data_IF_580925663475
#
_entry.id   IF_580925663475
#
_cell.length_a   1.000
_cell.length_b   1.000
_cell.length_c   1.000
_cell.angle_alpha   90.00
_cell.angle_beta   90.00
_cell.angle_gamma   90.00
#
_symmetry.space_group_name_H-M   'P 1'
#
loop_
_entity.id
_entity.type
_entity.pdbx_description
1 polymer ?
#
# COMPACT_ATOMS: atom_id res chain seq x y z
N UNK A 1 16.17 18.68 -7.29
CA UNK A 1 15.34 17.43 -7.52
C UNK A 1 15.48 16.61 -5.93
N UNK A 2 14.21 16.16 -5.80
CA UNK A 2 13.39 15.66 -4.36
C UNK A 2 14.62 14.54 -4.13
N UNK A 3 15.13 14.72 -2.89
CA UNK A 3 15.84 13.79 -2.00
C UNK A 3 14.90 12.63 -1.01
N UNK A 4 13.60 12.68 -1.17
CA UNK A 4 13.16 12.29 -0.33
C UNK A 4 12.73 10.88 -0.21
N UNK A 5 13.37 9.57 0.57
CA UNK A 5 13.65 8.28 0.04
C UNK A 5 12.58 7.21 0.66
N UNK A 6 12.12 7.97 1.78
CA UNK A 6 10.80 7.16 2.50
C UNK A 6 9.74 8.08 3.12
N UNK A 7 8.56 7.94 2.92
CA UNK A 7 7.41 8.43 3.20
C UNK A 7 6.86 7.14 3.48
N UNK A 8 5.93 7.94 4.74
CA UNK A 8 4.66 7.51 5.54
C UNK A 8 3.62 8.32 5.44
N UNK A 9 2.86 7.57 5.17
CA UNK A 9 1.50 8.64 4.92
C UNK A 9 0.39 7.99 6.00
N UNK A 10 -0.23 8.62 6.91
CA UNK A 10 -1.19 8.64 7.71
C UNK A 10 -2.84 8.89 7.75
N UNK A 11 -3.68 8.19 7.83
CA UNK A 11 -5.18 8.74 8.28
C UNK A 11 -5.51 8.50 9.46
N UNK A 12 -6.63 9.54 10.72
CA UNK A 12 -6.90 9.10 11.73
C UNK A 12 -7.98 7.55 11.28
N UNK A 13 -8.08 6.54 12.54
CA UNK A 13 -8.95 5.18 12.39
C UNK A 13 -10.34 6.15 12.31
N UNK A 14 -10.98 6.55 11.18
CA UNK A 14 -11.88 7.13 11.61
C UNK A 14 -13.15 6.13 11.04
N UNK A 15 -14.41 5.80 11.19
CA UNK A 15 -15.45 5.30 10.97
C UNK A 15 -16.11 5.64 9.47
N UNK A 16 -15.48 6.84 8.76
CA UNK A 16 -15.64 7.06 7.42
C UNK A 16 -14.50 7.48 6.66
N UNK A 17 -14.49 6.93 5.55
CA UNK A 17 -13.33 7.53 4.24
C UNK A 17 -13.12 9.01 4.53
N UNK A 18 -11.97 9.43 4.31
CA UNK A 18 -11.29 10.89 4.30
C UNK A 18 -11.57 11.55 3.25
N UNK A 19 -10.84 10.62 2.35
CA UNK A 19 -10.14 10.73 1.22
C UNK A 19 -11.27 10.52 0.17
N UNK A 20 -11.38 11.61 -1.34
CA UNK A 20 -12.47 11.26 -2.51
C UNK A 20 -11.37 10.31 -3.26
N UNK A 21 -12.09 9.84 -4.44
CA UNK A 21 -11.14 9.38 -5.64
C UNK A 21 -9.85 10.71 -6.24
N UNK A 22 -10.20 11.45 -6.32
CA UNK A 22 -9.33 12.92 -6.67
C UNK A 22 -8.63 12.93 -5.98
N UNK A 23 -8.26 13.06 -4.50
CA UNK A 23 -7.60 13.26 -3.91
C UNK A 23 -6.31 12.25 -3.90
N UNK A 24 -6.62 10.70 -3.76
CA UNK A 24 -5.95 9.73 -4.05
C UNK A 24 -5.19 9.71 -5.34
N UNK A 25 -5.65 9.65 -6.40
CA UNK A 25 -5.72 10.39 -7.68
C UNK A 25 -4.22 10.97 -7.65
N UNK A 26 -4.76 12.19 -7.56
CA UNK A 26 -3.98 13.22 -7.12
C UNK A 26 -2.39 12.93 -6.30
N UNK A 27 -2.50 12.28 -5.05
CA UNK A 27 -1.76 11.51 -4.30
C UNK A 27 -0.68 10.68 -5.21
N UNK A 28 -1.20 9.42 -5.44
CA UNK A 28 -0.20 8.57 -6.20
C UNK A 28 0.40 8.98 -7.62
N UNK A 29 -0.10 10.13 -8.56
CA UNK A 29 0.72 11.20 -9.54
C UNK A 29 1.98 11.63 -8.41
N UNK A 30 1.62 12.61 -7.79
CA UNK A 30 2.17 13.30 -6.93
C UNK A 30 3.98 12.88 -6.37
N UNK A 31 3.57 11.41 -5.99
CA UNK A 31 5.14 10.93 -5.46
C UNK A 31 6.38 10.91 -6.07
N UNK A 32 7.16 11.53 -5.40
CA UNK A 32 8.66 11.41 -5.77
C UNK A 32 8.90 10.34 -6.49
N UNK A 33 9.57 10.19 -7.94
CA UNK A 33 10.45 8.82 -8.38
C UNK A 33 11.78 8.78 -7.63
N UNK A 34 11.87 9.53 -6.84
CA UNK A 34 13.09 9.11 -5.53
C UNK A 34 12.73 8.40 -4.58
N UNK A 35 11.77 7.71 -4.22
CA UNK A 35 11.13 7.37 -3.10
C UNK A 35 11.93 5.74 -2.97
N UNK A 36 12.24 4.89 -2.25
CA UNK A 36 12.61 3.55 -2.39
C UNK A 36 11.34 2.97 -1.16
N UNK A 37 11.01 3.41 -0.32
CA UNK A 37 10.18 3.08 1.08
C UNK A 37 9.04 3.92 0.88
N UNK A 38 7.48 3.38 0.93
CA UNK A 38 6.37 3.80 1.03
C UNK A 38 5.10 3.01 1.89
N UNK A 39 4.78 3.78 2.88
CA UNK A 39 4.26 2.96 3.89
C UNK A 39 2.69 3.76 4.15
N UNK A 40 1.57 2.97 3.85
CA UNK A 40 0.34 3.93 3.71
C UNK A 40 -0.41 3.23 4.43
N UNK A 41 -1.04 3.68 5.63
CA UNK A 41 -2.03 3.94 6.60
C UNK A 41 -3.16 4.29 6.78
N UNK A 42 -4.29 4.30 5.54
CA UNK A 42 -5.03 5.81 5.09
C UNK A 42 -6.45 5.22 5.57
N UNK A 43 -6.96 4.28 6.18
CA UNK A 43 -8.43 4.20 6.19
C UNK A 43 -9.05 3.91 4.74
N UNK A 44 -9.02 3.23 3.99
CA UNK A 44 -9.05 3.96 2.64
C UNK A 44 -9.97 2.37 2.93
N UNK A 45 -10.97 3.04 1.36
CA UNK A 45 -11.85 1.27 0.70
C UNK A 45 -10.84 0.78 0.07
N UNK A 46 -10.81 -0.11 -0.64
CA UNK A 46 -10.37 -0.62 -1.98
C UNK A 46 -10.42 -0.46 -3.19
N UNK A 47 -11.47 0.66 -2.95
CA UNK A 47 -11.87 0.89 -4.81
C UNK A 47 -10.48 2.19 -4.55
N UNK A 48 -10.38 2.93 -3.21
CA UNK A 48 -9.62 4.10 -3.60
C UNK A 48 -8.22 3.61 -3.63
N UNK A 49 -8.04 2.45 -2.89
CA UNK A 49 -6.43 1.76 -3.42
C UNK A 49 -6.18 1.49 -4.74
N UNK A 50 -7.36 1.26 -5.15
CA UNK A 50 -7.45 0.96 -6.89
C UNK A 50 -6.77 1.89 -7.84
N UNK A 51 -7.18 3.28 -6.84
CA UNK A 51 -7.53 4.32 -7.62
C UNK A 51 -5.87 4.76 -7.56
N UNK A 52 -5.30 4.47 -6.06
CA UNK A 52 -4.32 4.86 -5.58
C UNK A 52 -2.89 3.83 -6.52
N UNK A 53 -3.26 2.54 -6.48
CA UNK A 53 -1.93 1.57 -7.19
C UNK A 53 -2.09 1.49 -9.26
N UNK A 54 -2.99 2.03 -9.27
CA UNK A 54 -3.52 2.67 -10.95
C UNK A 54 -2.50 3.47 -11.42
N UNK A 55 -2.72 5.12 -10.23
CA UNK A 55 -1.80 6.29 -10.70
C UNK A 55 -0.56 5.93 -9.88
N UNK A 56 -0.09 5.46 -9.07
CA UNK A 56 1.19 5.45 -8.52
C UNK A 56 2.48 4.63 -9.81
N UNK A 57 3.36 5.15 -10.21
CA UNK A 57 4.43 4.89 -11.37
C UNK A 57 6.19 4.80 -10.50
N UNK A 58 5.79 5.06 -9.03
CA UNK A 58 7.13 4.70 -8.23
C UNK A 58 7.58 3.97 -7.97
N UNK A 59 9.17 3.34 -8.59
CA UNK A 59 9.75 1.74 -8.39
C UNK A 59 10.15 1.86 -6.53
N UNK A 60 9.34 1.21 -6.43
CA UNK A 60 9.74 1.40 -4.74
C UNK A 60 10.08 -0.25 -4.51
N UNK A 61 11.38 -0.11 -3.46
CA UNK A 61 11.60 -1.39 -2.84
C UNK A 61 10.58 -2.03 -1.62
N UNK A 62 10.02 -1.05 -1.06
CA UNK A 62 9.54 -1.66 0.23
C UNK A 62 8.05 -1.10 0.05
N UNK A 63 6.92 -1.89 0.32
CA UNK A 63 5.43 -0.91 -0.38
C UNK A 63 5.08 -1.84 1.18
N UNK A 64 4.50 -0.81 1.54
CA UNK A 64 3.45 -1.15 3.28
C UNK A 64 2.23 -1.01 2.86
N UNK A 65 0.77 -1.44 3.19
CA UNK A 65 -0.49 -1.25 3.04
C UNK A 65 -1.32 -1.59 4.27
N UNK A 66 -1.89 -0.72 5.04
CA UNK A 66 -2.28 -0.75 6.13
C UNK A 66 -3.73 -0.31 6.09
N UNK A 67 -4.86 -0.59 6.76
CA UNK A 67 -6.35 -0.14 7.01
C UNK A 67 -6.95 -0.19 5.63
N UNK A 68 -6.90 -0.77 5.30
CA UNK A 68 -7.87 -1.11 4.01
C UNK A 68 -8.83 -1.95 4.50
N UNK A 69 -9.95 -0.89 4.47
CA UNK A 69 -11.41 -1.19 4.52
C UNK A 69 -11.80 -2.28 3.71
N UNK A 70 -12.73 -3.73 4.32
CA UNK A 70 -13.33 -4.76 3.54
C UNK A 70 -13.07 -5.49 2.52
N UNK A 71 -11.27 -5.29 2.55
CA UNK A 71 -10.87 -6.20 1.54
C UNK A 71 -11.52 -7.61 1.13
N UNK A 72 -11.76 -7.30 0.11
CA UNK A 72 -11.47 -8.55 -0.79
C UNK A 72 -11.01 -9.49 -1.36
N UNK A 73 -11.28 -10.79 -2.49
CA UNK A 73 -10.23 -12.24 -2.90
C UNK A 73 -9.67 -11.01 -3.78
N UNK A 74 -10.14 -10.02 -4.84
CA UNK A 74 -9.57 -9.69 -5.44
C UNK A 74 -8.40 -8.46 -5.67
N UNK A 75 -8.45 -8.19 -4.16
CA UNK A 75 -7.54 -6.65 -3.75
C UNK A 75 -6.53 -7.44 -4.27
N UNK A 76 -6.17 -9.02 -3.68
CA UNK A 76 -4.81 -9.18 -4.13
C UNK A 76 -3.75 -9.95 -5.05
N UNK A 77 -4.93 -10.00 -5.81
CA UNK A 77 -4.90 -9.71 -7.36
C UNK A 77 -4.22 -8.41 -7.82
N UNK A 78 -4.92 -7.34 -7.18
CA UNK A 78 -4.44 -5.90 -8.13
C UNK A 78 -3.23 -5.55 -7.34
N UNK A 79 -2.99 -5.98 -6.19
CA UNK A 79 -1.76 -5.39 -5.28
C UNK A 79 -0.33 -6.18 -5.96
N UNK A 80 -0.61 -7.34 -5.99
CA UNK A 80 0.20 -8.29 -6.67
C UNK A 80 0.66 -8.14 -8.45
N UNK A 81 -0.33 -7.42 -9.10
CA UNK A 81 -0.03 -7.23 -10.46
C UNK A 81 0.66 -5.86 -10.40
N UNK A 82 0.39 -4.96 -9.47
CA UNK A 82 1.08 -3.55 -9.41
C UNK A 82 2.09 -4.17 -9.14
N UNK A 83 2.96 -4.69 -8.02
CA UNK A 83 4.29 -5.38 -7.37
C UNK A 83 4.88 -5.71 -8.44
N UNK A 84 4.58 -6.98 -9.28
CA UNK A 84 4.87 -7.68 -10.22
C UNK A 84 5.50 -6.41 -11.71
N UNK A 85 4.12 -5.19 -11.73
CA UNK A 85 4.85 -4.19 -13.02
C UNK A 85 6.49 -3.15 -12.73
N UNK A 86 6.34 -3.08 -11.03
CA UNK A 86 6.97 -2.07 -10.85
C UNK A 86 8.66 -2.89 -10.81
N UNK A 87 8.67 -3.85 -10.76
CA UNK A 87 9.96 -5.06 -10.64
C UNK A 87 10.90 -4.63 -9.87
N UNK A 88 11.34 -3.49 -8.97
CA UNK A 88 11.95 -3.02 -8.03
C UNK A 88 11.47 -3.80 -6.70
N UNK A 89 10.24 -3.87 -6.38
CA UNK A 89 9.94 -4.30 -5.21
C UNK A 89 10.52 -5.47 -4.19
N UNK A 90 10.87 -5.44 -3.16
CA UNK A 90 11.86 -6.38 -2.18
C UNK A 90 11.33 -6.95 -1.43
N UNK A 91 10.00 -6.02 -1.12
CA UNK A 91 9.53 -6.09 0.23
C UNK A 91 8.03 -5.44 0.14
N UNK A 92 7.08 -6.25 0.72
CA UNK A 92 5.41 -6.31 0.45
C UNK A 92 5.13 -6.39 1.93
N UNK A 93 4.66 -5.32 3.30
CA UNK A 93 4.01 -5.56 4.52
C UNK A 93 2.69 -5.10 4.06
N UNK A 94 1.97 -6.27 4.60
CA UNK A 94 0.39 -6.15 4.96
C UNK A 94 -0.32 -6.33 6.28
N UNK A 95 -1.08 -5.25 6.64
CA UNK A 95 -2.50 -5.82 7.39
C UNK A 95 -2.51 -7.10 7.71
N UNK A 96 -2.95 -7.26 8.79
CA UNK A 96 -3.87 -8.79 8.28
C UNK A 96 -4.71 -9.02 7.91
N UNK A 97 -5.63 -8.27 7.91
CA UNK A 97 -6.61 -8.22 7.09
C UNK A 97 -6.73 -8.60 5.25
N UNK A 98 -5.45 -7.69 5.01
CA UNK A 98 -4.82 -7.60 3.20
C UNK A 98 -4.42 -9.19 3.36
N UNK A 99 -3.18 -9.22 3.91
CA UNK A 99 -2.69 -10.61 4.22
C UNK A 99 -3.37 -12.22 4.06
N UNK A 100 -4.67 -11.93 4.46
CA UNK A 100 -5.56 -13.69 4.78
C UNK A 100 -5.97 -13.31 3.37
N UNK A 101 -5.84 -12.60 2.26
CA UNK A 101 -6.56 -12.44 0.52
C UNK A 101 -5.34 -13.32 0.00
N UNK A 102 -4.00 -13.09 0.52
CA UNK A 102 -2.72 -13.56 -0.57
C UNK A 102 -2.64 -15.29 -0.25
N UNK A 103 -3.54 -15.93 0.21
CA UNK A 103 -3.24 -17.04 0.83
C UNK A 103 -3.26 -18.57 -0.27
N UNK A 104 -3.56 -17.61 -1.32
CA UNK A 104 -3.96 -19.05 -2.48
C UNK A 104 -3.15 -18.14 -4.15
N UNK A 105 -2.02 -17.54 -4.15
CA UNK A 105 -1.58 -16.83 -5.15
C UNK A 105 -0.23 -17.76 -5.43
N UNK A 106 -0.30 -18.42 -6.51
CA UNK A 106 0.47 -19.46 -7.09
C UNK A 106 1.92 -18.39 -7.77
N UNK A 107 1.24 -17.60 -8.46
CA UNK A 107 2.42 -16.73 -8.86
C UNK A 107 2.46 -15.16 -8.43
N UNK A 108 3.51 -15.28 -7.24
CA UNK A 108 4.15 -14.09 -6.32
C UNK A 108 5.44 -13.68 -7.53
N UNK A 109 6.04 -12.17 -7.53
CA UNK A 109 7.27 -11.81 -8.11
C UNK A 109 8.55 -11.97 -7.46
N UNK A 110 9.45 -11.67 -7.56
CA UNK A 110 10.45 -11.98 -6.24
C UNK A 110 10.98 -11.02 -5.11
N UNK A 111 9.54 -11.03 -4.95
CA UNK A 111 9.47 -9.93 -3.24
C UNK A 111 8.75 -11.18 -2.08
N UNK A 112 9.37 -10.14 -1.11
CA UNK A 112 8.74 -11.15 0.30
C UNK A 112 7.52 -10.68 0.92
N UNK A 113 6.52 -11.18 1.08
CA UNK A 113 5.33 -10.70 1.59
C UNK A 113 5.24 -10.82 3.12
N UNK A 114 5.31 -9.96 4.08
CA UNK A 114 5.01 -10.37 5.52
C UNK A 114 4.07 -9.35 6.21
N UNK A 115 3.49 -10.23 6.84
CA UNK A 115 2.22 -9.56 7.65
C UNK A 115 3.41 -8.77 9.20
N UNK A 116 2.34 -7.28 9.22
CA UNK A 116 3.06 -6.07 9.88
C UNK A 116 1.74 -5.74 10.63
N UNK A 117 2.45 -5.14 11.43
CA UNK A 117 1.07 -4.42 12.23
C UNK A 117 2.23 -2.87 11.46
N UNK A 118 1.37 -1.30 11.37
CA UNK A 118 2.15 -0.40 11.78
C UNK A 118 3.02 0.08 12.91
N UNK A 119 4.67 -0.18 12.59
CA UNK A 119 5.44 0.17 13.78
C UNK A 119 5.14 1.21 14.57
N UNK A 120 4.59 2.21 13.92
CA UNK A 120 4.47 4.10 14.90
C UNK A 120 2.91 3.79 15.59
N UNK A 121 2.47 2.70 16.04
CA UNK A 121 2.01 3.10 17.07
C UNK A 121 1.37 1.60 17.70
N UNK A 122 2.43 0.80 18.60
CA UNK A 122 2.07 0.66 19.77
C UNK A 122 1.97 1.73 20.69
N UNK A 123 0.50 1.21 20.82
CA UNK A 123 0.06 2.50 22.28
C UNK A 123 1.73 1.72 23.32
N UNK A 124 2.10 2.67 24.52
CA UNK A 124 2.10 1.83 25.54
C UNK A 124 1.21 1.17 26.39
N UNK A 125 1.44 -0.44 26.91
CA UNK A 125 0.96 -0.77 27.28
C UNK A 125 0.67 -0.35 28.64
#
# INVERSE_FOLDING_TARGET
>A
MSNLKYLYIESPREEYTLFTEQMIDQLAHSLPFSLITLSCNLSITQELLKVFLSGCFVHLNTLELFNVQEPDKKISLLIRDYCNKMSSLKTLKLSRSLLEKFTNIKKKGPYRIIGSTPDWFQEPI
#
